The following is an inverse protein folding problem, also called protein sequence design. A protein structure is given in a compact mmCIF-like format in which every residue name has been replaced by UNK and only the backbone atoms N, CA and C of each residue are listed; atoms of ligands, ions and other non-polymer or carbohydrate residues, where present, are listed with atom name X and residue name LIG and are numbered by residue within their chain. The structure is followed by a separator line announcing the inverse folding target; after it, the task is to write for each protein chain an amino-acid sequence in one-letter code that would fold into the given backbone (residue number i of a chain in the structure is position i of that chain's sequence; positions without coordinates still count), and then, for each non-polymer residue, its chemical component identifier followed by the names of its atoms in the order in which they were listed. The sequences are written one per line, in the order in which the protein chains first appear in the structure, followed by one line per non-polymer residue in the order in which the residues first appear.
data_IF_351465390748
#
_entry.id   IF_351465390748
#
_cell.length_a   1.000
_cell.length_b   1.000
_cell.length_c   1.000
_cell.angle_alpha   90.00
_cell.angle_beta   90.00
_cell.angle_gamma   90.00
#
_symmetry.space_group_name_H-M   'P 1'
#
loop_
_entity.id
_entity.type
_entity.pdbx_description
1 polymer ?
#
# COMPACT_ATOMS: atom_id res chain seq x y z
N UNK A 1 76.11 33.05 15.15
CA UNK A 1 76.30 34.57 14.61
C UNK A 1 74.83 34.51 14.65
N UNK A 2 74.03 34.85 15.83
CA UNK A 2 74.08 36.06 16.46
C UNK A 2 73.71 37.19 15.44
N UNK A 3 72.82 38.74 15.24
CA UNK A 3 71.82 38.95 15.94
C UNK A 3 71.16 39.86 15.46
N UNK A 4 69.51 40.06 16.03
CA UNK A 4 69.05 40.21 16.77
C UNK A 4 67.09 39.96 16.89
N UNK A 5 66.74 40.31 17.91
CA UNK A 5 65.64 41.14 18.44
C UNK A 5 64.61 41.97 17.25
N UNK A 6 63.24 42.27 17.29
CA UNK A 6 62.88 42.51 18.45
C UNK A 6 61.32 42.41 18.00
N UNK A 7 60.45 42.68 19.33
CA UNK A 7 59.06 41.54 19.38
C UNK A 7 57.84 43.01 19.41
N UNK A 8 56.50 42.81 19.01
CA UNK A 8 55.64 43.57 20.30
C UNK A 8 54.93 42.88 20.95
N UNK A 9 53.92 43.36 22.10
CA UNK A 9 53.59 42.58 23.17
C UNK A 9 51.86 42.75 22.66
N UNK A 10 50.91 41.60 23.31
CA UNK A 10 50.34 41.91 24.06
C UNK A 10 49.15 42.65 23.78
N UNK A 11 48.09 42.91 23.39
CA UNK A 11 46.72 43.05 23.68
C UNK A 11 45.63 41.82 24.09
N UNK A 12 45.67 41.68 25.43
CA UNK A 12 44.67 40.57 25.98
C UNK A 12 43.11 40.92 25.64
N UNK A 13 42.30 40.14 24.88
CA UNK A 13 41.56 39.93 24.88
C UNK A 13 40.91 38.76 25.12
N UNK A 14 40.02 39.01 26.36
CA UNK A 14 39.51 37.70 26.86
C UNK A 14 38.98 36.69 26.37
N UNK A 15 39.42 35.10 26.86
CA UNK A 15 39.16 33.61 26.39
C UNK A 15 37.41 33.61 26.45
N UNK A 16 36.82 33.13 25.27
CA UNK A 16 35.53 32.26 25.06
C UNK A 16 35.34 31.23 25.81
N UNK A 17 35.38 31.06 27.35
CA UNK A 17 34.74 30.00 28.08
C UNK A 17 34.18 28.83 27.18
N UNK A 18 34.38 27.22 27.26
CA UNK A 18 33.93 26.48 26.35
C UNK A 18 32.82 25.70 26.97
N UNK A 19 31.45 26.04 25.69
CA UNK A 19 30.66 25.54 25.59
C UNK A 19 30.94 24.16 25.04
N UNK A 20 30.42 23.00 25.93
CA UNK A 20 30.63 21.64 25.34
C UNK A 20 30.06 21.30 23.90
N UNK A 21 30.81 20.35 22.76
CA UNK A 21 30.24 19.77 22.02
C UNK A 21 28.90 18.94 22.32
N UNK A 22 27.79 18.94 21.93
CA UNK A 22 26.48 18.49 21.85
C UNK A 22 26.35 17.86 20.66
N UNK A 23 26.79 16.77 20.50
CA UNK A 23 26.66 16.03 18.83
C UNK A 23 25.34 15.20 19.14
N UNK A 24 24.11 15.25 18.65
CA UNK A 24 23.38 14.66 18.87
C UNK A 24 22.29 15.03 17.60
N UNK A 25 22.59 14.00 16.08
CA UNK A 25 22.95 13.49 15.78
C UNK A 25 22.30 11.74 16.06
N UNK A 26 20.86 11.91 15.48
CA UNK A 26 19.69 10.51 15.33
C UNK A 26 18.45 11.35 14.58
N UNK A 27 18.96 11.63 13.31
CA UNK A 27 18.21 11.55 12.13
C UNK A 27 18.61 10.50 11.28
N UNK A 28 19.57 10.63 11.12
CA UNK A 28 20.16 9.69 9.64
C UNK A 28 20.72 7.73 9.57
N UNK A 29 19.79 7.71 10.61
CA UNK A 29 19.63 6.06 11.11
C UNK A 29 19.06 5.08 10.07
N UNK A 30 18.30 5.59 9.29
CA UNK A 30 17.24 4.61 8.34
C UNK A 30 18.02 5.67 6.88
N UNK A 31 18.76 4.98 6.42
CA UNK A 31 18.74 5.23 4.66
C UNK A 31 17.76 5.14 4.32
N UNK A 32 17.45 6.55 3.78
CA UNK A 32 15.77 5.95 2.57
C UNK A 32 16.29 5.33 1.47
N UNK A 33 15.87 3.99 1.28
CA UNK A 33 15.79 3.36 0.19
C UNK A 33 16.06 3.73 -1.10
N UNK A 34 14.96 4.64 -1.15
CA UNK A 34 15.09 5.62 -2.71
C UNK A 34 15.67 6.75 -2.37
N UNK A 35 16.67 7.79 -1.39
CA UNK A 35 17.67 8.35 -1.34
C UNK A 35 18.75 7.89 -2.24
N UNK A 36 18.38 6.80 -2.81
CA UNK A 36 19.48 6.41 -4.43
C UNK A 36 18.79 7.11 -5.45
N UNK A 37 17.51 6.73 -5.37
CA UNK A 37 16.90 6.91 -6.75
C UNK A 37 16.18 8.46 -7.18
N UNK A 38 16.62 9.25 -5.84
CA UNK A 38 16.29 10.76 -5.78
C UNK A 38 17.62 11.45 -6.46
N UNK A 39 18.67 10.61 -6.61
CA UNK A 39 20.40 11.03 -6.75
C UNK A 39 20.64 10.66 -8.02
N UNK A 40 19.93 9.36 -8.99
CA UNK A 40 20.62 9.43 -9.74
C UNK A 40 19.75 10.41 -10.44
N UNK A 41 19.61 10.70 -12.03
CA UNK A 41 19.19 11.44 -12.63
C UNK A 41 17.95 10.72 -13.17
N UNK A 42 16.73 11.76 -13.88
CA UNK A 42 15.74 11.24 -14.18
C UNK A 42 15.68 9.78 -15.10
N UNK A 43 16.85 9.62 -15.20
CA UNK A 43 17.02 8.08 -16.27
C UNK A 43 18.02 7.44 -15.42
N UNK A 44 17.47 7.28 -14.24
CA UNK A 44 18.57 6.25 -13.23
C UNK A 44 18.42 4.54 -13.36
N UNK A 45 17.31 4.36 -14.15
CA UNK A 45 17.29 3.01 -14.15
C UNK A 45 18.18 2.70 -15.77
N UNK A 46 18.75 3.00 -16.64
CA UNK A 46 19.50 3.22 -17.04
C UNK A 46 19.17 3.16 -18.62
N UNK A 47 18.08 3.43 -19.22
CA UNK A 47 17.28 3.71 -19.74
C UNK A 47 17.20 5.48 -20.70
N UNK A 48 17.66 5.52 -22.03
CA UNK A 48 17.43 6.70 -22.80
C UNK A 48 16.20 7.67 -22.82
N UNK A 49 15.95 8.90 -23.03
CA UNK A 49 15.17 9.40 -23.21
C UNK A 49 13.96 9.16 -24.08
N UNK A 50 14.56 8.71 -25.64
CA UNK A 50 14.07 8.02 -26.42
C UNK A 50 13.29 6.70 -26.02
N UNK A 51 14.15 5.41 -25.44
CA UNK A 51 13.80 4.60 -24.89
C UNK A 51 12.26 4.86 -24.40
N UNK A 52 12.32 6.20 -23.37
CA UNK A 52 11.39 6.61 -22.14
C UNK A 52 10.17 6.96 -23.24
N UNK A 53 10.23 7.94 -24.61
CA UNK A 53 9.33 8.34 -25.04
C UNK A 53 8.75 7.33 -25.75
N UNK A 54 9.72 6.11 -26.01
CA UNK A 54 8.72 4.76 -27.28
C UNK A 54 7.46 4.01 -25.87
N UNK A 55 8.00 4.20 -24.81
CA UNK A 55 6.88 3.47 -24.15
C UNK A 55 5.25 3.92 -24.05
N UNK A 56 5.36 5.04 -25.12
CA UNK A 56 4.23 5.48 -24.89
C UNK A 56 3.17 5.51 -26.71
N UNK A 57 4.32 4.41 -27.47
CA UNK A 57 3.82 3.73 -29.00
C UNK A 57 3.45 2.14 -28.48
N UNK A 58 3.04 1.56 -27.43
CA UNK A 58 3.02 0.31 -27.33
C UNK A 58 1.61 0.34 -27.08
N UNK A 59 1.03 -0.50 -28.53
CA UNK A 59 -0.18 -1.29 -28.69
C UNK A 59 -0.75 -1.99 -27.56
N UNK A 60 -2.09 -1.17 -26.88
CA UNK A 60 -2.78 -2.41 -25.90
C UNK A 60 -3.41 -3.04 -25.99
N UNK A 61 -2.77 -4.25 -25.00
CA UNK A 61 -3.27 -5.59 -24.93
C UNK A 61 -4.10 -6.22 -24.78
N UNK A 62 -4.96 -6.66 -25.54
CA UNK A 62 -6.34 -6.96 -25.30
C UNK A 62 -6.48 -8.61 -24.30
N UNK A 63 -7.10 -7.98 -23.25
CA UNK A 63 -7.34 -8.58 -21.85
C UNK A 63 -8.56 -9.17 -21.77
N UNK A 64 -8.31 -10.18 -21.26
CA UNK A 64 -9.68 -11.37 -21.23
C UNK A 64 -10.85 -10.99 -19.69
N UNK A 65 -12.09 -10.39 -20.00
CA UNK A 65 -12.78 -10.68 -18.75
C UNK A 65 -14.05 -9.34 -19.16
N UNK A 66 -14.56 -9.03 -17.87
CA UNK A 66 -15.37 -7.69 -18.35
C UNK A 66 -14.72 -6.57 -18.48
N UNK A 67 -15.68 -5.82 -18.81
CA UNK A 67 -15.21 -4.05 -18.56
C UNK A 67 -14.93 -3.57 -17.66
N UNK A 68 -13.87 -2.48 -17.68
CA UNK A 68 -13.65 -1.94 -16.69
C UNK A 68 -14.34 -1.51 -15.46
N UNK A 69 -15.76 -0.87 -15.72
CA UNK A 69 -16.62 -0.41 -14.92
C UNK A 69 -17.29 -1.45 -14.58
N UNK A 70 -17.81 -2.51 -15.46
CA UNK A 70 -18.38 -3.88 -14.75
C UNK A 70 -17.88 -4.42 -13.96
N UNK A 71 -16.80 -4.85 -14.37
CA UNK A 71 -15.52 -5.24 -13.08
C UNK A 71 -15.49 -4.73 -11.93
N UNK A 72 -15.21 -3.41 -12.04
CA UNK A 72 -15.52 -2.28 -10.65
C UNK A 72 -17.10 -2.84 -9.80
N UNK A 73 -17.88 -2.42 -10.73
CA UNK A 73 -19.32 -2.72 -10.04
C UNK A 73 -19.50 -4.04 -9.73
N UNK A 74 -19.03 -5.06 -9.96
CA UNK A 74 -19.13 -6.33 -9.46
C UNK A 74 -18.08 -6.80 -8.21
N UNK A 75 -17.23 -6.34 -8.41
CA UNK A 75 -16.11 -6.28 -7.23
C UNK A 75 -16.73 -5.16 -6.44
N UNK A 76 -17.41 -4.65 -6.61
CA UNK A 76 -17.86 -3.95 -4.80
C UNK A 76 -19.28 -4.53 -4.53
N UNK A 77 -19.79 -5.19 -5.07
CA UNK A 77 -20.80 -5.67 -5.15
C UNK A 77 -20.89 -6.73 -3.82
N UNK A 78 -19.69 -8.06 -4.45
CA UNK A 78 -19.36 -8.98 -3.53
C UNK A 78 -18.26 -8.17 -2.48
N UNK A 79 -17.48 -7.43 -2.30
CA UNK A 79 -16.77 -6.42 -1.36
C UNK A 79 -17.79 -6.21 0.06
N UNK A 80 -18.68 -5.33 -0.25
CA UNK A 80 -19.80 -4.84 0.31
C UNK A 80 -20.60 -5.92 1.06
N UNK A 81 -20.96 -6.75 -0.06
CA UNK A 81 -21.95 -8.05 0.57
C UNK A 81 -20.82 -8.78 1.67
N UNK A 82 -19.78 -9.62 0.80
CA UNK A 82 -18.50 -9.84 2.08
C UNK A 82 -18.49 -9.60 3.41
N UNK A 83 -18.64 -8.37 3.59
CA UNK A 83 -18.30 -7.47 4.83
C UNK A 83 -19.11 -7.35 5.36
N UNK A 84 -20.65 -7.61 4.80
CA UNK A 84 -22.02 -7.09 6.00
C UNK A 84 -21.91 -8.39 6.28
N UNK A 85 -21.64 -9.72 5.33
CA UNK A 85 -21.92 -11.32 5.91
C UNK A 85 -20.91 -11.09 7.31
N UNK A 86 -20.25 -10.66 7.08
CA UNK A 86 -18.71 -11.21 8.10
C UNK A 86 -19.28 -10.57 9.50
N UNK A 87 -19.82 -9.22 9.25
CA UNK A 87 -19.92 -8.41 10.44
C UNK A 87 -21.19 -9.03 11.17
N UNK A 88 -22.20 -9.47 10.10
CA UNK A 88 -23.25 -10.43 10.51
C UNK A 88 -22.70 -12.08 11.75
N UNK A 89 -21.90 -12.45 10.46
CA UNK A 89 -21.05 -13.57 11.32
C UNK A 89 -20.37 -13.04 12.58
N UNK A 90 -19.79 -11.87 12.97
CA UNK A 90 -19.16 -11.77 14.58
C UNK A 90 -20.37 -12.04 15.28
N UNK A 91 -21.18 -11.16 14.88
CA UNK A 91 -22.89 -10.72 15.77
C UNK A 91 -23.61 -11.96 16.35
N UNK A 92 -24.09 -12.33 15.17
CA UNK A 92 -24.58 -14.04 15.30
C UNK A 92 -23.87 -15.18 16.16
N UNK A 93 -22.33 -15.36 16.18
CA UNK A 93 -21.45 -16.48 16.40
C UNK A 93 -21.70 -15.99 17.92
N UNK A 94 -20.82 -14.55 18.32
CA UNK A 94 -21.31 -13.82 20.19
C UNK A 94 -22.47 -14.25 20.59
N UNK A 95 -23.97 -14.38 19.87
CA UNK A 95 -25.21 -14.71 20.69
C UNK A 95 -25.78 -16.22 20.64
N UNK A 96 -25.41 -16.61 19.41
CA UNK A 96 -26.25 -18.23 19.06
C UNK A 96 -24.93 -19.43 18.69
N UNK A 97 -23.48 -19.03 18.67
CA UNK A 97 -22.46 -20.19 19.08
C UNK A 97 -22.69 -20.30 17.16
N UNK A 98 -21.12 -20.93 17.02
CA UNK A 98 -21.11 -21.40 15.58
C UNK A 98 -21.72 -22.33 14.96
N UNK A 99 -22.57 -23.65 15.81
CA UNK A 99 -23.16 -24.31 15.39
C UNK A 99 -24.34 -23.87 14.90
N UNK A 100 -25.10 -22.36 14.63
CA UNK A 100 -26.45 -21.92 15.23
C UNK A 100 -26.42 -22.06 12.80
N UNK A 101 -27.42 -22.54 12.50
CA UNK A 101 -27.79 -22.52 11.34
C UNK A 101 -27.73 -20.98 10.55
N UNK A 102 -28.45 -19.90 11.43
CA UNK A 102 -28.25 -18.56 11.14
C UNK A 102 -26.68 -18.35 10.74
N UNK A 103 -25.82 -18.77 12.04
CA UNK A 103 -23.96 -18.09 11.45
C UNK A 103 -23.62 -18.90 10.31
N UNK A 104 -23.83 -20.27 10.54
CA UNK A 104 -23.23 -20.85 9.42
C UNK A 104 -23.60 -20.42 7.92
N UNK A 105 -24.64 -19.90 7.74
CA UNK A 105 -25.55 -19.19 6.90
C UNK A 105 -24.50 -18.04 6.39
N UNK A 106 -24.44 -17.20 7.33
CA UNK A 106 -23.68 -15.20 7.19
C UNK A 106 -22.30 -15.98 6.94
N UNK A 107 -21.92 -17.14 7.89
CA UNK A 107 -20.36 -17.05 7.25
C UNK A 107 -19.80 -17.99 6.49
N UNK A 108 -20.43 -18.81 5.52
CA UNK A 108 -20.54 -19.47 3.90
C UNK A 108 -20.94 -18.22 3.25
N UNK A 109 -21.89 -17.39 3.27
CA UNK A 109 -22.45 -16.03 2.86
C UNK A 109 -20.69 -14.95 2.40
N UNK A 110 -20.13 -14.87 3.72
CA UNK A 110 -18.74 -14.43 3.58
C UNK A 110 -17.91 -14.64 2.65
N UNK A 111 -17.99 -16.13 3.14
CA UNK A 111 -16.71 -16.58 2.61
C UNK A 111 -17.01 -16.91 1.22
N UNK A 112 -17.81 -16.96 0.65
CA UNK A 112 -18.12 -17.46 -1.12
C UNK A 112 -17.99 -15.85 -1.76
N UNK A 113 -18.95 -14.95 -1.56
CA UNK A 113 -18.64 -13.49 -1.59
C UNK A 113 -17.44 -12.79 -1.90
N UNK A 114 -16.71 -13.19 -0.45
CA UNK A 114 -14.91 -12.63 -0.65
C UNK A 114 -14.23 -13.25 -1.60
N UNK A 115 -14.04 -14.68 -1.28
CA UNK A 115 -13.49 -15.32 -2.18
C UNK A 115 -13.55 -14.73 -3.85
N UNK A 116 -14.62 -14.66 -3.51
CA UNK A 116 -15.15 -14.37 -5.47
C UNK A 116 -14.75 -12.89 -5.67
N UNK A 117 -14.91 -11.79 -4.88
CA UNK A 117 -13.68 -10.73 -5.32
C UNK A 117 -12.45 -10.95 -5.06
N UNK A 118 -11.71 -11.58 -4.15
CA UNK A 118 -10.24 -12.30 -4.52
C UNK A 118 -9.76 -12.49 -5.34
N UNK A 119 -10.80 -13.86 -6.39
CA UNK A 119 -10.19 -14.10 -7.18
C UNK A 119 -10.43 -13.52 -8.68
N UNK A 120 -11.09 -12.44 -8.78
CA UNK A 120 -11.76 -11.96 -9.63
C UNK A 120 -10.45 -10.34 -9.55
N UNK A 121 -10.28 -10.16 -8.77
CA UNK A 121 -8.72 -9.30 -8.66
C UNK A 121 -7.54 -10.06 -8.78
N UNK A 122 -7.18 -11.13 -7.59
CA UNK A 122 -6.19 -11.56 -8.53
C UNK A 122 -5.83 -12.09 -9.71
N UNK A 123 -6.95 -12.83 -10.72
CA UNK A 123 -7.03 -13.18 -11.70
C UNK A 123 -6.79 -11.89 -12.58
N UNK A 124 -7.33 -10.60 -12.47
CA UNK A 124 -6.90 -9.28 -13.11
C UNK A 124 -5.35 -8.43 -13.36
N UNK A 125 -4.68 -9.32 -11.84
CA UNK A 125 -3.36 -9.08 -11.45
C UNK A 125 -2.54 -9.85 -12.11
N UNK A 126 -3.05 -11.42 -12.56
CA UNK A 126 -2.23 -12.24 -12.73
C UNK A 126 -1.89 -11.75 -14.60
N UNK A 127 -3.06 -11.51 -15.19
CA UNK A 127 -3.16 -10.86 -16.63
C UNK A 127 -2.42 -9.81 -16.88
N UNK A 128 -1.81 -9.16 -15.88
CA UNK A 128 -1.07 -7.47 -15.74
C UNK A 128 0.23 -8.00 -15.26
N UNK A 129 0.48 -9.27 -14.81
CA UNK A 129 1.99 -9.23 -14.33
C UNK A 129 2.76 -8.93 -14.80
N UNK A 130 4.27 -8.57 -14.51
CA UNK A 130 5.54 -7.98 -14.88
C UNK A 130 5.80 -8.97 -15.75
N UNK A 131 5.88 -10.71 -15.51
CA UNK A 131 6.15 -11.30 -16.73
C UNK A 131 5.31 -12.24 -17.64
N UNK A 132 3.82 -10.91 -17.82
CA UNK A 132 2.95 -11.11 -19.09
C UNK A 132 3.21 -9.87 -19.98
N UNK A 133 3.80 -8.52 -19.26
CA UNK A 133 3.50 -7.57 -19.61
C UNK A 133 5.19 -6.76 -19.83
N UNK A 134 5.26 -6.00 -21.10
CA UNK A 134 6.66 -5.04 -21.27
C UNK A 134 6.34 -4.09 -19.78
N UNK A 135 7.70 -4.18 -19.28
CA UNK A 135 8.01 -3.26 -18.11
C UNK A 135 7.56 -1.32 -18.81
N UNK A 136 7.19 -1.40 -19.76
CA UNK A 136 7.78 -0.13 -20.59
C UNK A 136 5.87 0.04 -20.60
N UNK A 137 4.73 -0.76 -20.74
CA UNK A 137 3.51 -0.45 -20.63
C UNK A 137 3.13 0.32 -19.13
N UNK A 138 2.97 1.86 -19.08
CA UNK A 138 2.92 2.27 -18.25
C UNK A 138 1.21 2.19 -17.99
N UNK A 139 0.18 1.91 -19.32
CA UNK A 139 -1.12 2.04 -19.18
C UNK A 139 -1.63 0.78 -18.46
N UNK A 140 -1.11 -0.54 -18.30
CA UNK A 140 -1.24 -1.84 -18.18
C UNK A 140 -0.50 -1.73 -16.53
N UNK A 141 0.15 -1.15 -16.68
CA UNK A 141 1.15 -0.78 -14.56
C UNK A 141 0.00 -0.18 -13.81
N UNK A 142 -0.24 0.93 -14.25
CA UNK A 142 -1.07 1.76 -13.70
C UNK A 142 -2.81 0.96 -13.40
N UNK A 143 -3.16 -0.10 -14.45
CA UNK A 143 -4.43 -0.84 -14.07
C UNK A 143 -3.65 -2.08 -12.90
N UNK A 144 -2.70 -2.23 -13.11
CA UNK A 144 -1.80 -3.30 -11.88
C UNK A 144 -2.13 -2.87 -10.88
N UNK A 145 -1.54 -1.81 -10.97
CA UNK A 145 -1.71 -1.24 -9.17
C UNK A 145 -3.04 -0.77 -9.07
N UNK A 146 -3.85 -0.25 -9.55
CA UNK A 146 -5.19 -0.25 -9.55
C UNK A 146 -5.64 -1.82 -9.12
N UNK A 147 -5.66 -2.58 -9.17
CA UNK A 147 -6.12 -4.17 -9.09
C UNK A 147 -5.26 -4.21 -7.50
N UNK A 148 -4.01 -4.23 -7.07
CA UNK A 148 -2.74 -4.14 -6.17
C UNK A 148 -3.65 -3.62 -4.96
N UNK A 149 -4.00 -2.14 -5.18
CA UNK A 149 -4.92 -1.58 -3.87
C UNK A 149 -6.04 -1.70 -3.99
N UNK A 150 -7.05 -2.14 -5.02
CA UNK A 150 -8.39 -2.53 -4.46
C UNK A 150 -8.41 -4.21 -4.23
N UNK A 151 -7.41 -5.00 -3.97
CA UNK A 151 -7.11 -6.03 -3.25
C UNK A 151 -7.26 -5.64 -1.95
N UNK A 152 -6.24 -4.53 -1.30
CA UNK A 152 -6.18 -4.39 -0.32
C UNK A 152 -7.56 -3.31 0.16
N UNK A 153 -8.09 -2.74 -0.08
CA UNK A 153 -9.79 -2.26 0.26
C UNK A 153 -10.40 -3.39 0.39
N UNK A 154 -10.34 -5.15 -0.13
CA UNK A 154 -10.92 -5.99 0.21
C UNK A 154 -10.36 -6.27 1.95
N UNK A 155 -9.03 -6.58 1.48
CA UNK A 155 -8.31 -7.34 2.51
C UNK A 155 -7.87 -6.36 3.86
N UNK A 156 -8.42 -5.26 4.26
CA UNK A 156 -7.71 -4.49 4.55
C UNK A 156 -9.06 -4.78 5.91
N UNK A 157 -10.24 -4.10 5.21
CA UNK A 157 -11.30 -4.06 6.08
C UNK A 157 -11.76 -5.29 6.70
N UNK A 158 -11.57 -6.71 5.97
CA UNK A 158 -11.56 -8.13 6.57
C UNK A 158 -10.72 -8.05 7.91
N UNK A 159 -9.31 -7.90 7.49
CA UNK A 159 -8.54 -8.16 8.40
C UNK A 159 -9.23 -7.13 10.05
N UNK A 160 -9.95 -5.67 9.80
CA UNK A 160 -9.96 -5.33 10.71
C UNK A 160 -11.44 -5.99 11.81
N UNK A 161 -12.22 -6.07 10.76
CA UNK A 161 -13.31 -7.07 11.37
C UNK A 161 -13.02 -8.57 12.04
N UNK A 162 -12.00 -9.32 11.65
CA UNK A 162 -11.39 -10.77 11.76
C UNK A 162 -10.98 -9.91 13.10
N UNK A 163 -9.89 -9.52 13.39
CA UNK A 163 -9.53 -8.67 14.81
C UNK A 163 -10.48 -7.90 15.66
N UNK A 164 -10.95 -7.51 15.19
CA UNK A 164 -11.77 -6.60 16.43
C UNK A 164 -12.88 -7.63 16.86
N UNK A 165 -13.24 -8.69 16.16
CA UNK A 165 -13.96 -10.21 16.47
C UNK A 165 -13.13 -10.65 17.55
N UNK A 166 -11.53 -11.23 17.32
CA UNK A 166 -10.84 -12.01 17.60
C UNK A 166 -10.89 -11.68 19.39
N UNK A 167 -9.92 -10.08 19.38
CA UNK A 167 -9.76 -9.72 20.93
C UNK A 167 -10.38 -9.98 21.76
N UNK A 168 -11.86 -9.65 21.82
CA UNK A 168 -13.03 -10.21 23.19
C UNK A 168 -13.20 -11.14 23.06
N UNK A 169 -13.62 -12.22 21.72
CA UNK A 169 -13.74 -13.36 22.02
C UNK A 169 -12.42 -14.33 22.61
N UNK A 170 -11.15 -14.01 22.49
CA UNK A 170 -10.16 -14.56 22.27
C UNK A 170 -9.90 -14.19 24.28
N UNK A 171 -9.99 -13.51 24.90
CA UNK A 171 -9.88 -12.54 26.13
C UNK A 171 -11.21 -13.20 27.18
N UNK A 172 -12.53 -13.72 26.48
CA UNK A 172 -13.49 -14.43 26.71
C UNK A 172 -13.67 -16.08 26.72
N UNK A 173 -12.57 -16.67 26.18
CA UNK A 173 -12.85 -17.89 26.11
C UNK A 173 -13.10 -18.88 27.13
N UNK A 174 -12.79 -18.49 28.17
CA UNK A 174 -13.07 -19.31 29.62
C UNK A 174 -14.32 -18.94 29.89
N UNK A 175 -15.21 -18.02 29.69
CA UNK A 175 -16.16 -18.01 30.17
C UNK A 175 -17.38 -18.42 29.40
N UNK A 176 -16.97 -18.97 28.44
CA UNK A 176 -17.76 -19.58 26.98
C UNK A 176 -17.20 -20.49 26.73
N UNK A 177 -17.10 -21.66 27.96
CA UNK A 177 -16.21 -22.78 27.51
C UNK A 177 -16.66 -23.48 26.31
N UNK A 178 -17.32 -23.76 25.50
CA UNK A 178 -17.59 -24.19 23.92
C UNK A 178 -17.74 -24.16 22.77
N UNK A 179 -17.42 -22.70 22.37
CA UNK A 179 -17.14 -21.90 21.53
C UNK A 179 -15.97 -22.05 20.85
N UNK A 180 -15.02 -22.95 21.08
CA UNK A 180 -13.62 -22.94 20.48
C UNK A 180 -13.52 -22.72 19.04
N UNK A 181 -14.39 -22.87 17.83
CA UNK A 181 -14.43 -22.19 16.77
C UNK A 181 -14.83 -20.98 16.50
N UNK A 182 -15.51 -20.17 17.07
CA UNK A 182 -15.57 -18.46 17.12
C UNK A 182 -14.29 -18.04 16.83
N UNK A 183 -13.88 -18.08 17.93
CA UNK A 183 -12.41 -17.27 18.09
C UNK A 183 -10.87 -17.45 17.07
N UNK A 184 -11.56 -19.00 16.50
CA UNK A 184 -10.11 -19.60 15.36
C UNK A 184 -10.63 -19.17 14.37
N UNK A 185 -11.69 -18.83 13.86
CA UNK A 185 -12.25 -18.42 12.62
C UNK A 185 -11.97 -17.09 12.35
N UNK A 186 -12.58 -15.97 13.18
CA UNK A 186 -11.95 -15.14 13.36
C UNK A 186 -10.59 -14.49 13.32
N UNK A 187 -9.84 -15.31 14.18
CA UNK A 187 -8.68 -15.08 13.87
C UNK A 187 -7.81 -15.49 12.45
N UNK A 188 -8.16 -16.53 12.04
CA UNK A 188 -7.85 -17.38 10.75
C UNK A 188 -8.31 -16.07 9.41
N UNK A 189 -9.31 -15.38 9.74
CA UNK A 189 -9.41 -14.44 9.12
C UNK A 189 -8.89 -13.59 9.03
N UNK A 190 -8.23 -12.96 10.29
CA UNK A 190 -7.06 -11.84 10.61
C UNK A 190 -6.20 -12.12 10.07
N UNK A 191 -5.62 -13.45 10.46
CA UNK A 191 -4.07 -13.39 9.81
C UNK A 191 -3.91 -13.31 8.18
N UNK A 192 -5.07 -14.63 7.94
CA UNK A 192 -5.30 -14.53 6.26
C UNK A 192 -4.93 -12.88 5.38
N UNK A 193 -5.85 -12.44 5.75
CA UNK A 193 -6.17 -11.03 5.61
C UNK A 193 -4.80 -10.14 5.70
N UNK A 194 -4.23 -10.07 7.01
CA UNK A 194 -3.14 -9.07 7.32
C UNK A 194 -1.73 -9.40 6.45
N UNK A 195 -1.63 -10.62 6.70
CA UNK A 195 -0.30 -11.89 5.60
C UNK A 195 -0.85 -11.27 4.02
N UNK A 196 -1.63 -11.38 3.47
CA UNK A 196 -2.07 -11.13 2.08
C UNK A 196 -1.95 -9.36 1.60
N UNK A 197 -2.26 -8.81 2.80
CA UNK A 197 -2.50 -7.36 2.76
C UNK A 197 -1.12 -6.53 3.20
N UNK A 198 -0.14 -7.40 3.76
CA UNK A 198 1.33 -7.11 3.88
C UNK A 198 1.86 -7.41 3.12
N UNK A 199 1.86 -8.59 2.04
CA UNK A 199 2.39 -9.23 1.20
C UNK A 199 2.15 -8.43 -0.11
N UNK A 200 0.87 -8.09 -0.25
CA UNK A 200 0.65 -7.39 -1.51
C UNK A 200 0.92 -5.72 -1.23
N UNK A 201 1.04 -4.75 -0.30
CA UNK A 201 1.37 -3.83 -0.09
C UNK A 201 3.04 -3.90 -0.26
N UNK A 202 3.82 -4.56 0.30
CA UNK A 202 5.17 -4.69 -0.34
C UNK A 202 5.54 -5.10 -1.42
N UNK A 203 5.37 -5.90 -2.02
CA UNK A 203 5.58 -6.77 -3.40
C UNK A 203 4.81 -5.56 -4.58
N UNK A 204 3.69 -5.31 -4.58
CA UNK A 204 2.77 -5.03 -5.62
C UNK A 204 2.56 -3.57 -5.09
N UNK A 205 2.40 -2.91 -4.16
CA UNK A 205 1.54 -1.61 -4.03
C UNK A 205 3.14 -0.43 -3.93
N UNK A 206 3.55 -0.76 -3.28
CA UNK A 206 4.93 -0.30 -2.68
C UNK A 206 6.30 -0.38 -3.99
N UNK A 207 6.45 -1.09 -4.81
CA UNK A 207 7.22 -1.26 -6.10
C UNK A 207 7.02 -0.87 -7.04
N UNK A 208 5.23 -0.77 -7.44
CA UNK A 208 4.74 -0.35 -8.79
C UNK A 208 4.32 1.30 -8.30
N UNK A 209 4.23 1.75 -7.03
CA UNK A 209 3.78 3.05 -6.42
C UNK A 209 5.45 3.82 -6.87
N UNK A 210 6.20 3.50 -6.25
CA UNK A 210 7.69 3.85 -6.42
C UNK A 210 8.14 4.33 -8.04
N UNK A 211 8.18 2.70 -8.39
CA UNK A 211 8.68 2.84 -9.96
C UNK A 211 7.81 3.71 -10.98
N UNK A 212 6.04 3.89 -10.88
CA UNK A 212 5.78 5.21 -11.31
C UNK A 212 5.63 6.49 -11.47
N UNK A 213 6.09 6.70 -9.75
CA UNK A 213 6.46 8.12 -9.10
C UNK A 213 7.59 8.29 -10.38
N UNK A 214 9.01 7.19 -10.53
CA UNK A 214 9.80 7.71 -11.40
C UNK A 214 8.94 8.11 -13.15
N UNK A 215 8.38 7.56 -13.76
CA UNK A 215 8.40 7.00 -14.92
C UNK A 215 7.23 7.60 -15.34
N UNK A 216 6.15 7.96 -14.52
CA UNK A 216 4.28 8.51 -15.03
C UNK A 216 4.31 10.04 -14.06
N UNK A 217 5.04 10.04 -13.22
CA UNK A 217 4.69 11.52 -12.33
C UNK A 217 3.20 11.55 -11.41
N UNK A 218 2.57 11.53 -12.36
CA UNK A 218 1.45 12.02 -12.09
C UNK A 218 -0.06 11.41 -12.14
N UNK A 219 0.34 10.32 -11.15
CA UNK A 219 -0.86 9.03 -11.02
C UNK A 219 -1.55 9.30 -9.66
N UNK A 220 -2.74 8.97 -9.55
CA UNK A 220 -3.55 8.87 -8.69
C UNK A 220 -3.47 7.71 -7.17
N UNK A 221 -2.36 7.13 -7.06
CA UNK A 221 -1.87 6.27 -6.55
C UNK A 221 -0.14 6.64 -5.88
N UNK A 222 0.31 7.95 -6.45
CA UNK A 222 1.75 8.09 -6.48
C UNK A 222 2.45 8.26 -4.85
N UNK A 223 1.37 8.06 -3.80
CA UNK A 223 1.95 8.26 -2.46
C UNK A 223 1.36 6.75 -1.41
N UNK A 224 2.74 6.43 -1.87
CA UNK A 224 2.22 4.43 -1.83
C UNK A 224 2.14 4.33 0.00
N UNK A 225 2.22 5.14 0.82
CA UNK A 225 1.35 5.15 1.92
C UNK A 225 -0.04 5.33 1.88
N UNK A 226 -0.37 5.78 1.17
CA UNK A 226 -2.20 6.19 0.62
C UNK A 226 -2.71 4.86 0.17
N UNK A 227 -1.92 4.39 -0.99
CA UNK A 227 -2.01 3.45 -1.75
C UNK A 227 -2.57 1.89 -0.99
N UNK A 228 -1.26 2.01 0.27
CA UNK A 228 -1.41 0.59 0.91
C UNK A 228 -2.85 0.49 1.44
N UNK A 229 -3.33 1.58 1.97
CA UNK A 229 -4.37 1.81 3.08
C UNK A 229 -5.72 2.45 1.52
N UNK A 230 -5.67 1.84 0.19
CA UNK A 230 -6.55 1.77 -0.47
C UNK A 230 -6.90 3.19 -1.05
N UNK A 231 -6.25 4.50 -0.19
CA UNK A 231 -6.26 5.70 -0.54
C UNK A 231 -5.88 6.43 -1.56
N UNK A 232 -6.70 7.29 -2.74
CA UNK A 232 -5.94 7.73 -3.66
C UNK A 232 -5.42 9.21 -3.12
N UNK A 233 -3.99 9.86 -3.81
CA UNK A 233 -3.32 9.93 -3.42
C UNK A 233 -4.27 11.71 -3.74
N UNK A 234 -4.05 12.84 -3.56
CA UNK A 234 -4.81 14.30 -3.36
C UNK A 234 -3.90 14.81 -5.06
N UNK A 235 -4.61 15.33 -5.43
CA UNK A 235 -3.96 15.84 -7.07
C UNK A 235 -3.26 17.12 -6.62
N UNK A 236 -1.79 17.01 -7.35
CA UNK A 236 -1.49 17.97 -7.28
C UNK A 236 -1.87 19.83 -7.79
N UNK A 237 -2.13 20.47 -6.76
CA UNK A 237 -2.68 22.01 -7.07
C UNK A 237 -1.50 22.32 -8.14
N UNK A 238 -0.98 22.40 -9.32
CA UNK A 238 0.13 23.53 -9.36
C UNK A 238 -0.21 24.55 -9.49
N UNK A 239 0.78 25.52 -8.87
CA UNK A 239 0.61 26.98 -7.99
C UNK A 239 0.35 27.58 -8.92
N UNK A 240 0.77 27.48 -10.29
CA UNK A 240 0.11 28.24 -11.65
C UNK A 240 -0.86 27.69 -12.34
N UNK A 241 -2.10 28.71 -12.14
CA UNK A 241 -3.67 28.38 -12.55
C UNK A 241 -3.86 28.20 -13.87
N UNK A 242 -3.45 26.59 -14.27
CA UNK A 242 -4.01 26.08 -15.57
C UNK A 242 -4.26 24.82 -15.13
N UNK A 243 -5.76 24.55 -14.88
CA UNK A 243 -6.49 23.27 -15.33
C UNK A 243 -6.02 22.57 -16.32
N UNK A 244 -4.95 21.76 -16.59
CA UNK A 244 -5.36 21.20 -18.16
C UNK A 244 -6.56 20.04 -18.02
N UNK A 245 -7.82 20.89 -18.40
CA UNK A 245 -8.70 19.39 -18.88
C UNK A 245 -8.31 18.88 -19.55
N UNK A 246 -9.06 17.43 -19.80
CA UNK A 246 -8.44 16.29 -20.62
C UNK A 246 -7.80 14.82 -20.00
N UNK A 247 -8.17 14.10 -19.73
CA UNK A 247 -9.38 13.17 -20.65
C UNK A 247 -9.51 11.98 -19.97
N UNK A 248 -10.60 11.49 -20.13
CA UNK A 248 -11.04 10.51 -19.29
C UNK A 248 -10.43 9.53 -19.79
N UNK A 249 -10.22 8.43 -19.25
CA UNK A 249 -9.41 7.05 -19.84
C UNK A 249 -9.87 5.76 -18.78
#
# INVERSE_FOLDING_TARGET
MSEAASPVELRRGAPPTPAALHTDRHQDLYPDPNARLEREDPHGLGETPEQHAAHASIATKKLWGLDRRQETYLFYFWMIVSLCCEITAAVLGWRYHTWSYPFIGVMTGFMVTYWAAWFQTATGMVQRASWIREEADLATRRQFLYLAVRLNRLMLPAALVGLATFIPAYVQRHKHPHDLPYWLLFLLTFIWNAVFSVMNAYNNITWESDRMKYEDGEQPFRIGKLAILGIPSPKQKNTNGKEREGKEI
#
